data_IF_930827486880
#
_entry.id   IF_930827486880
#
_cell.length_a   1.000
_cell.length_b   1.000
_cell.length_c   1.000
_cell.angle_alpha   90.00
_cell.angle_beta   90.00
_cell.angle_gamma   90.00
#
_symmetry.space_group_name_H-M   'P 1'
#
loop_
_entity.id
_entity.type
_entity.pdbx_description
1 polymer ?
#
# COMPACT_ATOMS: atom_id res chain seq x y z
N UNK A 1 22.71 8.25 0.74
CA UNK A 1 23.09 8.23 -0.80
C UNK A 1 24.15 6.70 -0.54
N UNK A 2 24.51 6.11 0.11
CA UNK A 2 25.15 4.47 -0.53
C UNK A 2 24.65 3.38 -0.79
N UNK A 3 23.23 3.55 -0.96
CA UNK A 3 22.58 2.34 -1.79
C UNK A 3 22.31 2.50 -3.24
N UNK A 4 22.84 4.15 -3.82
CA UNK A 4 22.39 4.34 -5.31
C UNK A 4 23.55 4.03 -5.63
N UNK A 5 23.41 2.47 -6.63
CA UNK A 5 23.90 1.82 -7.92
C UNK A 5 24.73 2.27 -9.09
N UNK A 6 23.66 3.66 -9.17
CA UNK A 6 23.85 4.39 -10.93
C UNK A 6 24.00 6.15 -10.62
N UNK A 7 25.08 6.76 -11.53
CA UNK A 7 25.21 7.83 -11.35
C UNK A 7 23.98 8.58 -11.30
N UNK A 8 24.00 9.78 -10.58
CA UNK A 8 23.05 10.64 -10.44
C UNK A 8 22.08 10.98 -12.07
N UNK A 9 22.80 11.25 -13.04
CA UNK A 9 22.35 11.08 -14.52
C UNK A 9 21.63 10.63 -14.98
N UNK A 10 21.17 8.70 -14.46
CA UNK A 10 20.49 8.06 -14.30
C UNK A 10 19.15 8.02 -13.70
N UNK A 11 19.21 8.77 -12.95
CA UNK A 11 18.25 9.06 -11.59
C UNK A 11 16.89 10.47 -12.51
N UNK A 12 15.59 9.00 -12.40
CA UNK A 12 14.66 10.20 -13.10
C UNK A 12 13.83 10.85 -12.03
N UNK A 13 13.55 10.55 -10.57
CA UNK A 13 12.45 10.85 -9.71
C UNK A 13 13.52 10.58 -8.27
N UNK A 14 13.75 11.78 -7.52
CA UNK A 14 13.95 11.52 -6.43
C UNK A 14 12.35 11.95 -5.26
N UNK A 15 12.21 11.16 -4.32
CA UNK A 15 10.99 10.93 -3.44
C UNK A 15 11.81 11.54 -1.80
N UNK A 16 10.99 11.65 -0.94
CA UNK A 16 11.21 11.51 0.29
C UNK A 16 10.07 10.61 1.01
N UNK A 17 10.61 9.70 1.80
CA UNK A 17 8.96 9.82 2.28
C UNK A 17 9.54 9.51 4.19
N UNK A 18 8.79 9.83 4.52
CA UNK A 18 8.61 10.60 5.84
C UNK A 18 8.33 9.19 7.33
N UNK A 19 7.81 8.13 6.46
CA UNK A 19 8.03 7.48 7.82
C UNK A 19 8.21 6.09 7.52
N UNK A 20 8.40 5.04 8.93
CA UNK A 20 8.72 5.16 9.80
C UNK A 20 9.94 6.79 9.96
N UNK A 21 10.80 5.86 9.62
CA UNK A 21 12.39 7.40 9.23
C UNK A 21 12.53 7.90 7.84
N UNK A 22 12.80 9.11 7.60
CA UNK A 22 12.99 10.06 6.64
C UNK A 22 13.84 9.17 5.92
N UNK A 23 13.09 8.40 4.99
CA UNK A 23 14.29 8.04 3.58
C UNK A 23 14.41 9.08 2.18
N UNK A 24 15.39 8.99 1.94
CA UNK A 24 15.37 9.37 0.49
C UNK A 24 15.51 8.22 -0.30
N UNK A 25 14.56 8.14 -1.21
CA UNK A 25 14.66 7.06 -2.43
C UNK A 25 15.01 8.06 -4.17
N UNK A 26 15.48 7.25 -4.84
CA UNK A 26 15.90 7.36 -6.32
C UNK A 26 15.52 6.59 -7.10
N UNK A 27 14.91 7.14 -8.17
CA UNK A 27 14.47 5.80 -9.14
C UNK A 27 14.63 5.99 -10.38
N UNK A 28 14.92 5.33 -11.00
CA UNK A 28 15.52 5.19 -12.19
C UNK A 28 14.42 5.54 -13.69
N UNK A 29 13.37 5.41 -14.57
CA UNK A 29 12.64 5.34 -15.68
C UNK A 29 12.04 4.05 -15.32
N UNK A 30 12.89 3.12 -15.36
CA UNK A 30 12.41 1.87 -15.04
C UNK A 30 11.82 1.24 -13.68
N UNK A 31 12.47 1.87 -12.39
CA UNK A 31 11.71 1.62 -11.53
C UNK A 31 10.32 2.23 -11.24
N UNK A 32 10.14 3.20 -11.96
CA UNK A 32 9.09 4.35 -12.18
C UNK A 32 8.04 3.73 -12.84
N UNK A 33 8.50 2.64 -13.61
CA UNK A 33 7.38 1.77 -14.63
C UNK A 33 6.89 0.67 -13.52
N UNK A 34 8.08 0.09 -13.06
CA UNK A 34 7.80 -0.58 -12.17
C UNK A 34 6.96 -0.43 -11.19
N UNK A 35 6.84 0.64 -10.15
CA UNK A 35 6.44 0.77 -8.94
C UNK A 35 4.68 0.71 -9.60
N UNK A 36 4.63 1.94 -11.11
CA UNK A 36 3.04 2.00 -12.07
C UNK A 36 2.81 0.40 -11.74
N UNK A 37 3.24 -0.77 -12.12
CA UNK A 37 2.62 -1.61 -12.90
C UNK A 37 2.51 -2.41 -11.71
N UNK A 38 3.14 -2.14 -10.45
CA UNK A 38 2.54 -3.21 -9.13
C UNK A 38 1.47 -2.53 -8.67
N UNK A 39 1.49 -1.14 -8.37
CA UNK A 39 0.39 -0.49 -7.89
C UNK A 39 -0.99 -1.01 -8.82
N UNK A 40 -0.98 -0.30 -9.67
CA UNK A 40 -1.70 -1.36 -11.08
C UNK A 40 -2.69 -2.30 -10.35
N UNK A 41 -1.52 -3.94 -10.70
CA UNK A 41 -1.94 -4.63 -10.38
C UNK A 41 -2.79 -4.98 -8.97
N UNK A 42 -2.04 -4.31 -7.41
CA UNK A 42 -3.04 -3.89 -6.06
C UNK A 42 -4.22 -3.28 -6.53
N UNK A 43 -4.34 -2.11 -7.45
CA UNK A 43 -5.43 -1.15 -7.29
C UNK A 43 -6.91 -2.50 -8.31
N UNK A 44 -6.41 -3.00 -8.79
CA UNK A 44 -7.71 -3.78 -9.68
C UNK A 44 -7.72 -5.30 -8.86
N UNK A 45 -6.89 -5.35 -8.08
CA UNK A 45 -6.98 -6.65 -6.92
C UNK A 45 -8.12 -6.20 -6.23
N UNK A 46 -7.81 -4.91 -6.04
CA UNK A 46 -8.96 -4.46 -5.21
C UNK A 46 -10.45 -3.72 -5.76
N UNK A 47 -10.81 -4.58 -6.68
CA UNK A 47 -11.51 -4.21 -7.91
C UNK A 47 -11.64 -2.87 -8.21
N UNK A 48 -10.74 -2.02 -8.18
CA UNK A 48 -10.59 -0.52 -8.83
C UNK A 48 -10.57 -1.00 -10.27
N UNK A 49 -11.06 0.11 -11.35
CA UNK A 49 -11.34 0.00 -13.03
C UNK A 49 -11.43 1.20 -13.55
N UNK A 50 -11.47 1.37 -14.93
CA UNK A 50 -12.08 2.60 -15.34
C UNK A 50 -13.32 3.15 -15.11
N UNK A 51 -14.11 2.86 -14.05
CA UNK A 51 -15.08 3.06 -14.04
C UNK A 51 -15.16 4.03 -12.89
N UNK A 52 -14.09 3.26 -11.71
CA UNK A 52 -13.79 4.21 -10.57
C UNK A 52 -13.47 5.86 -10.72
N UNK A 53 -13.70 6.35 -9.03
CA UNK A 53 -13.24 7.42 -9.37
C UNK A 53 -13.05 7.76 -8.32
N UNK A 54 -11.78 7.73 -7.70
CA UNK A 54 -10.75 7.36 -6.52
C UNK A 54 -10.06 8.95 -5.79
N UNK A 55 -10.64 9.07 -4.73
CA UNK A 55 -9.69 10.21 -3.93
C UNK A 55 -8.68 10.33 -3.01
N UNK A 56 -7.60 10.47 -3.93
CA UNK A 56 -6.42 10.48 -3.08
C UNK A 56 -5.98 11.24 -1.54
N UNK A 57 -6.87 10.69 -0.73
CA UNK A 57 -6.24 11.94 0.48
C UNK A 57 -4.54 11.84 0.99
N UNK A 58 -4.25 13.25 1.54
CA UNK A 58 -2.57 13.35 1.46
C UNK A 58 -2.22 14.53 0.94
N UNK A 59 -0.73 14.56 1.11
CA UNK A 59 -0.38 15.43 0.00
C UNK A 59 0.54 14.76 -0.78
N UNK A 60 0.08 15.56 -1.86
CA UNK A 60 0.45 14.45 -3.19
C UNK A 60 2.32 14.80 -3.49
N UNK A 61 3.19 15.42 -2.70
CA UNK A 61 4.59 15.32 -2.09
C UNK A 61 4.64 13.90 -1.82
N UNK A 62 3.81 13.45 -1.13
CA UNK A 62 3.78 11.69 -0.78
C UNK A 62 4.01 10.79 -1.55
N UNK A 63 5.07 10.25 -2.16
CA UNK A 63 5.41 9.31 -2.67
C UNK A 63 5.05 8.39 -3.32
N UNK A 64 4.07 7.48 -2.15
CA UNK A 64 2.69 6.66 -2.14
C UNK A 64 1.76 7.02 -3.18
N UNK A 65 1.30 8.27 -2.22
CA UNK A 65 0.06 8.82 -3.32
C UNK A 65 0.37 9.10 -4.97
N UNK A 66 1.43 9.79 -5.01
CA UNK A 66 1.91 9.84 -6.62
C UNK A 66 1.66 9.00 -7.37
N UNK A 67 2.40 8.29 -6.76
CA UNK A 67 2.41 6.66 -7.21
C UNK A 67 0.93 5.88 -7.32
N UNK A 68 0.11 5.97 -6.71
CA UNK A 68 -0.96 5.98 -6.91
C UNK A 68 -1.69 6.36 -7.70
N UNK A 69 -1.91 7.71 -7.94
CA UNK A 69 -1.86 8.60 -9.18
C UNK A 69 -2.11 8.16 -9.94
N UNK A 70 -0.16 7.98 -10.49
CA UNK A 70 -0.35 7.53 -11.97
C UNK A 70 -0.79 5.82 -12.45
N UNK A 71 -0.59 4.71 -10.86
CA UNK A 71 -1.29 3.67 -11.32
C UNK A 71 -2.89 3.69 -12.00
N UNK A 72 -3.89 4.82 -11.02
CA UNK A 72 -5.06 4.87 -11.20
C UNK A 72 -5.78 5.21 -12.98
N UNK A 73 -4.32 6.47 -13.36
CA UNK A 73 -4.27 7.09 -14.76
C UNK A 73 -4.04 5.92 -15.67
N UNK A 74 -3.55 5.06 -15.35
CA UNK A 74 -2.75 3.53 -16.13
C UNK A 74 -3.92 2.79 -16.35
N UNK A 75 -4.73 2.68 -15.37
CA UNK A 75 -5.92 1.71 -15.47
C UNK A 75 -7.07 2.08 -16.01
N UNK A 76 -6.80 3.82 -16.49
CA UNK A 76 -8.20 4.33 -17.06
C UNK A 76 -9.54 4.66 -15.93
N UNK A 77 -8.88 4.86 -14.51
CA UNK A 77 -9.45 5.13 -14.01
C UNK A 77 -9.30 6.78 -13.56
N UNK A 78 -10.31 7.56 -12.86
CA UNK A 78 -10.17 8.67 -12.51
C UNK A 78 -9.31 8.72 -11.03
N UNK A 79 -8.71 9.81 -10.94
CA UNK A 79 -7.68 10.15 -9.75
C UNK A 79 -8.07 11.47 -9.48
N UNK A 80 -8.64 11.70 -8.27
CA UNK A 80 -8.91 13.40 -7.46
C UNK A 80 -8.39 13.33 -6.15
N UNK A 81 -7.40 14.08 -6.69
CA UNK A 81 -6.47 14.44 -5.20
C UNK A 81 -7.34 15.15 -4.53
N UNK A 82 -7.03 15.07 -3.34
CA UNK A 82 -7.94 15.61 -1.82
C UNK A 82 -6.79 16.05 -1.14
N UNK A 83 -7.39 17.24 -0.91
CA UNK A 83 -6.37 17.91 0.49
C UNK A 83 -6.62 17.49 1.62
N UNK A 84 -5.57 17.92 2.30
CA UNK A 84 -5.73 17.82 4.01
C UNK A 84 -6.86 19.13 4.59
N UNK A 85 -7.16 20.05 3.72
CA UNK A 85 -8.37 20.83 4.38
C UNK A 85 -9.74 20.66 3.51
N UNK A 86 -10.85 20.21 5.08
CA UNK A 86 -11.65 19.56 4.91
C UNK A 86 -12.79 20.12 4.07
N UNK A 87 -12.74 21.44 4.31
CA UNK A 87 -14.14 22.01 3.46
C UNK A 87 -14.11 21.87 2.07
N UNK A 88 -12.23 21.75 1.15
CA UNK A 88 -12.09 21.51 -0.22
C UNK A 88 -12.38 20.02 -0.11
N UNK A 89 -11.53 19.19 0.48
CA UNK A 89 -12.17 17.97 0.44
C UNK A 89 -14.05 17.40 0.08
N UNK A 90 -14.44 17.77 1.09
CA UNK A 90 -16.05 17.92 1.58
C UNK A 90 -16.43 18.07 0.05
N UNK A 91 -16.26 19.10 -0.67
CA UNK A 91 -16.46 19.94 -1.86
C UNK A 91 -16.42 19.08 -3.10
N UNK A 92 -14.85 18.40 -3.25
CA UNK A 92 -14.35 17.46 -4.08
C UNK A 92 -15.33 16.00 -3.55
N UNK A 93 -15.32 15.59 -2.45
CA UNK A 93 -16.29 14.42 -2.45
C UNK A 93 -17.72 14.45 -3.37
N UNK A 94 -18.34 15.45 -2.99
CA UNK A 94 -19.43 15.69 -3.48
C UNK A 94 -19.64 15.88 -5.11
N UNK A 95 -18.75 16.90 -5.62
CA UNK A 95 -18.47 17.35 -6.93
C UNK A 95 -18.13 16.16 -7.67
N UNK A 96 -17.03 15.82 -7.43
CA UNK A 96 -16.82 14.32 -7.96
C UNK A 96 -17.39 12.69 -7.60
N UNK A 97 -18.06 12.55 -7.14
CA UNK A 97 -18.96 11.40 -6.71
C UNK A 97 -17.62 10.29 -6.19
N UNK A 98 -16.79 10.87 -5.77
CA UNK A 98 -15.81 9.87 -5.18
C UNK A 98 -16.06 8.48 -4.42
N UNK A 99 -15.83 7.58 -5.06
CA UNK A 99 -16.49 6.18 -4.97
C UNK A 99 -15.33 5.51 -3.86
N UNK A 100 -13.94 5.82 -4.03
CA UNK A 100 -13.08 4.67 -3.30
C UNK A 100 -12.22 6.22 -2.41
N UNK A 101 -11.49 5.42 -1.30
CA UNK A 101 -10.78 6.69 -1.17
C UNK A 101 -9.63 5.93 -0.18
N UNK A 102 -8.30 6.68 -0.98
CA UNK A 102 -6.78 5.92 -1.11
C UNK A 102 -6.45 6.77 -0.16
N UNK A 103 -5.94 6.55 0.89
CA UNK A 103 -5.06 7.61 2.10
C UNK A 103 -4.23 6.13 3.36
N UNK A 104 -3.50 7.42 4.21
CA UNK A 104 -2.86 6.30 5.24
C UNK A 104 -4.51 6.57 6.18
N UNK A 105 -4.61 4.96 6.96
CA UNK A 105 -5.53 5.12 8.08
C UNK A 105 -5.98 6.37 9.05
N UNK A 106 -5.43 6.76 9.36
CA UNK A 106 -5.28 8.06 10.29
C UNK A 106 -6.00 9.17 9.22
N UNK A 107 -5.31 9.31 8.29
CA UNK A 107 -6.23 10.45 7.70
C UNK A 107 -7.36 10.45 7.32
N UNK A 108 -7.64 9.29 7.01
CA UNK A 108 -8.88 8.81 6.26
C UNK A 108 -9.79 9.18 7.78
N UNK A 109 -9.19 8.27 9.10
CA UNK A 109 -10.49 8.10 9.74
C UNK A 109 -10.80 9.51 10.93
N UNK A 110 -9.45 10.82 10.54
CA UNK A 110 -9.96 12.04 10.61
C UNK A 110 -10.67 12.54 9.78
N UNK A 111 -11.09 12.55 8.54
CA UNK A 111 -12.34 12.92 7.50
C UNK A 111 -13.35 12.47 7.90
N UNK A 112 -13.50 10.84 8.39
CA UNK A 112 -14.83 10.50 9.07
C UNK A 112 -15.10 11.04 10.21
N UNK A 113 -14.28 11.77 10.97
CA UNK A 113 -14.96 11.86 12.04
C UNK A 113 -15.40 13.57 11.75
N UNK A 114 -14.47 14.37 11.16
CA UNK A 114 -15.29 15.65 11.06
C UNK A 114 -15.86 15.37 10.10
N UNK A 115 -16.70 14.71 9.38
CA UNK A 115 -17.78 14.57 8.39
C UNK A 115 -18.79 14.57 9.69
N UNK A 116 -18.76 13.43 10.23
CA UNK A 116 -19.69 12.90 11.51
C UNK A 116 -19.81 14.57 12.58
N UNK A 117 -19.15 15.07 12.53
CA UNK A 117 -18.96 16.30 13.74
C UNK A 117 -19.76 17.14 12.86
N UNK A 118 -19.78 17.13 11.33
CA UNK A 118 -20.41 18.58 10.70
C UNK A 118 -22.36 17.62 10.09
N UNK A 119 -22.56 16.78 10.98
CA UNK A 119 -23.74 15.93 11.02
C UNK A 119 -24.25 15.02 9.12
N UNK A 120 -22.19 14.96 8.87
CA UNK A 120 -22.40 14.39 7.66
C UNK A 120 -22.16 12.75 7.99
N UNK A 121 -22.70 11.98 7.41
CA UNK A 121 -22.26 10.70 7.37
C UNK A 121 -21.90 9.61 6.26
N UNK A 122 -20.66 9.04 6.27
CA UNK A 122 -20.26 8.48 4.75
C UNK A 122 -21.20 7.99 3.65
N UNK A 123 -22.26 7.63 4.38
CA UNK A 123 -23.30 6.85 3.68
C UNK A 123 -24.60 8.31 2.78
N UNK A 124 -23.59 9.48 2.77
CA UNK A 124 -24.12 10.59 2.01
C UNK A 124 -23.47 10.35 1.12
N UNK A 125 -22.33 9.96 0.60
CA UNK A 125 -21.29 9.67 -0.55
C UNK A 125 -21.77 8.34 -1.24
N UNK A 126 -21.40 8.07 -2.38
CA UNK A 126 -21.09 7.03 -3.26
C UNK A 126 -20.03 6.06 -2.56
N UNK A 127 -19.33 6.49 -1.56
CA UNK A 127 -18.24 5.88 -1.15
C UNK A 127 -18.40 4.44 -0.73
N UNK A 128 -18.08 3.44 -0.98
CA UNK A 128 -18.19 2.12 -0.61
C UNK A 128 -17.08 1.15 -0.25
N UNK A 129 -15.57 1.95 -0.86
CA UNK A 129 -14.15 1.40 -0.63
C UNK A 129 -13.26 2.65 -0.05
N UNK A 130 -12.43 1.80 1.12
CA UNK A 130 -11.08 2.39 1.26
C UNK A 130 -9.97 2.09 1.27
N UNK A 131 -8.97 2.19 0.47
CA UNK A 131 -7.62 1.43 0.00
C UNK A 131 -6.79 2.20 1.47
N UNK A 132 -6.35 1.48 2.68
CA UNK A 132 -5.33 2.17 3.48
C UNK A 132 -3.92 1.69 3.17
N UNK A 133 -3.37 2.82 2.96
CA UNK A 133 -1.63 3.19 3.28
C UNK A 133 -0.96 2.94 4.28
N UNK A 134 -0.19 1.56 4.54
CA UNK A 134 -0.17 1.40 5.64
C UNK A 134 2.01 1.03 5.87
N UNK A 135 2.26 1.31 6.92
CA UNK A 135 3.56 0.74 6.97
C UNK A 135 3.85 -0.56 7.74
N UNK A 136 3.18 -0.82 8.06
CA UNK A 136 2.56 -2.13 8.87
C UNK A 136 2.00 -2.91 8.35
N UNK A 137 2.27 -4.40 8.12
CA UNK A 137 1.71 -5.84 7.73
C UNK A 137 -0.25 -5.88 8.96
N UNK A 138 0.32 -5.41 9.64
CA UNK A 138 -1.31 -4.86 10.47
C UNK A 138 -1.64 -3.22 10.86
N UNK A 139 -3.16 -3.34 10.35
CA UNK A 139 -3.63 -2.12 10.59
C UNK A 139 -4.31 -1.91 11.68
N UNK A 140 -3.97 -1.66 12.41
CA UNK A 140 -5.18 -1.39 13.80
C UNK A 140 -6.51 -0.94 13.64
N UNK A 141 -6.11 0.15 12.87
CA UNK A 141 -7.72 1.56 12.21
C UNK A 141 -8.52 0.64 11.35
N UNK A 142 -7.75 -0.49 10.65
CA UNK A 142 -9.31 -1.02 10.15
C UNK A 142 -10.22 -1.36 10.28
N UNK A 143 -11.22 -2.14 11.53
CA UNK A 143 -11.88 -2.52 11.69
C UNK A 143 -12.83 -1.36 12.51
N UNK A 144 -11.79 -0.42 13.02
CA UNK A 144 -12.92 1.31 13.27
C UNK A 144 -12.96 1.75 12.31
N UNK A 145 -12.16 1.77 11.17
CA UNK A 145 -12.84 2.53 9.85
C UNK A 145 -14.26 1.52 9.31
N UNK A 146 -13.98 0.00 9.28
CA UNK A 146 -15.12 -0.64 8.47
C UNK A 146 -16.31 -0.43 9.46
N UNK A 147 -15.98 -0.15 10.51
CA UNK A 147 -17.39 -0.24 11.52
C UNK A 147 -18.13 1.29 11.68
N UNK A 148 -17.59 2.23 10.66
CA UNK A 148 -17.95 3.57 11.13
C UNK A 148 -18.13 3.86 10.15
N UNK A 149 -17.93 3.38 9.11
CA UNK A 149 -18.24 4.08 7.50
C UNK A 149 -18.96 2.91 6.87
N UNK A 150 -19.29 1.47 7.38
CA UNK A 150 -20.07 0.59 6.59
C UNK A 150 -19.28 0.23 5.07
N UNK A 151 -18.01 0.40 4.86
CA UNK A 151 -16.93 0.53 3.90
C UNK A 151 -16.53 -0.64 3.43
N UNK A 152 -16.11 -1.18 2.67
CA UNK A 152 -14.73 -2.71 2.57
C UNK A 152 -13.26 -1.70 2.77
N UNK A 153 -12.40 -2.15 3.33
CA UNK A 153 -11.07 -1.30 3.95
C UNK A 153 -10.33 -2.48 3.56
N UNK A 154 -9.44 -1.94 2.36
CA UNK A 154 -8.46 -2.94 2.17
C UNK A 154 -6.59 -2.36 2.82
N UNK A 155 -6.02 -3.37 2.89
CA UNK A 155 -4.77 -3.04 3.42
C UNK A 155 -3.90 -3.44 2.08
N UNK A 156 -2.87 -2.07 2.02
CA UNK A 156 -1.89 -1.95 1.12
C UNK A 156 -0.62 -1.37 1.78
N UNK A 157 0.35 -2.54 1.57
CA UNK A 157 1.75 -2.15 2.50
C UNK A 157 2.48 -1.21 1.63
N UNK A 158 3.21 -0.22 2.21
CA UNK A 158 4.11 0.83 1.74
C UNK A 158 5.00 1.06 2.42
N UNK A 159 6.32 0.52 1.90
CA UNK A 159 7.67 1.03 2.75
C UNK A 159 8.34 1.96 2.22
N UNK A 160 8.64 3.05 2.95
CA UNK A 160 9.89 3.82 3.01
C UNK A 160 11.25 3.41 2.35
N UNK A 161 11.56 2.30 3.08
CA UNK A 161 12.69 1.57 2.85
C UNK A 161 13.41 1.18 1.41
N UNK A 162 11.80 0.49 0.56
CA UNK A 162 11.67 -0.20 -0.71
C UNK A 162 11.44 0.89 -1.67
N UNK A 163 10.84 1.89 -1.31
CA UNK A 163 10.31 3.28 -2.02
C UNK A 163 8.96 2.78 -2.66
N UNK A 164 8.13 1.71 -2.65
CA UNK A 164 7.13 1.53 -3.27
C UNK A 164 5.62 0.98 -2.12
N UNK A 165 4.55 1.18 -2.99
CA UNK A 165 3.79 1.05 -2.22
C UNK A 165 2.91 -0.02 -3.06
N UNK A 166 2.36 -1.50 -2.34
CA UNK A 166 1.54 -2.58 -3.18
C UNK A 166 2.63 -3.49 -3.23
N UNK A 167 3.77 -3.76 -2.94
CA UNK A 167 4.78 -4.47 -2.83
C UNK A 167 3.74 -5.99 -1.93
N UNK A 168 3.04 -5.43 -0.84
CA UNK A 168 2.09 -6.26 -0.61
C UNK A 168 0.45 -6.06 -0.18
N UNK A 169 -0.52 -6.62 -0.75
CA UNK A 169 -1.74 -6.46 -0.75
C UNK A 169 -2.81 -7.51 -0.39
N UNK A 170 -4.36 -6.93 0.28
CA UNK A 170 -5.01 -7.90 0.55
C UNK A 170 -5.77 -8.04 -1.03
N UNK A 171 -6.46 -9.22 -0.90
CA UNK A 171 -7.06 -9.05 -2.36
C UNK A 171 -9.19 -9.24 -1.41
N UNK A 172 -9.63 -9.52 -2.52
CA UNK A 172 -11.44 -9.57 -2.02
C UNK A 172 -11.52 -11.02 -1.36
N UNK A 173 -10.37 -11.77 -0.72
CA UNK A 173 -10.49 -13.14 0.05
C UNK A 173 -10.28 -12.75 1.73
N UNK A 174 -9.70 -11.30 1.96
CA UNK A 174 -9.38 -10.61 2.54
C UNK A 174 -7.98 -12.01 3.71
N UNK A 175 -7.74 -12.73 3.37
CA UNK A 175 -7.02 -13.53 4.04
C UNK A 175 -5.65 -13.89 3.67
N UNK A 176 -5.00 -13.09 4.57
CA UNK A 176 -3.26 -12.35 4.45
C UNK A 176 -3.12 -11.35 3.15
N UNK A 177 -1.84 -11.07 3.05
CA UNK A 177 -1.57 -10.23 1.55
C UNK A 177 -0.29 -10.78 0.73
N UNK A 178 -1.28 -10.76 -0.67
CA UNK A 178 -0.13 -11.20 -1.67
C UNK A 178 1.02 -10.62 -1.65
N UNK A 179 2.38 -11.42 -1.89
CA UNK A 179 3.32 -10.69 -1.89
C UNK A 179 3.71 -10.73 -3.70
N UNK A 180 4.31 -9.65 -4.53
CA UNK A 180 4.46 -9.58 -5.67
C UNK A 180 6.34 -10.61 -6.20
N UNK A 181 5.95 -11.77 -6.37
CA UNK A 181 7.26 -12.28 -6.51
C UNK A 181 7.66 -11.90 -7.23
N UNK A 182 7.50 -11.29 -8.44
CA UNK A 182 8.29 -11.02 -9.57
C UNK A 182 9.13 -9.55 -9.46
N UNK A 183 8.82 -9.09 -8.41
CA UNK A 183 9.67 -7.65 -7.78
C UNK A 183 10.51 -8.05 -6.32
N UNK A 184 9.87 -8.90 -5.94
CA UNK A 184 10.55 -9.44 -4.34
C UNK A 184 10.53 -10.85 -3.96
N UNK A 185 12.08 -10.92 -3.60
CA UNK A 185 12.12 -12.64 -3.37
C UNK A 185 12.24 -12.72 -1.98
N UNK A 186 10.99 -13.06 -1.15
CA UNK A 186 10.76 -13.52 0.05
C UNK A 186 11.24 -14.52 0.91
N UNK A 187 11.88 -14.32 1.72
CA UNK A 187 12.77 -15.34 2.80
C UNK A 187 11.97 -15.63 4.01
N UNK A 188 11.31 -16.52 4.57
CA UNK A 188 11.85 -16.63 6.40
C UNK A 188 12.87 -16.63 6.69
N UNK A 189 13.62 -16.17 8.05
CA UNK A 189 14.52 -15.95 8.90
C UNK A 189 13.90 -16.33 10.23
N UNK A 190 14.71 -17.30 11.58
CA UNK A 190 14.61 -17.66 12.51
C UNK A 190 14.74 -16.66 13.39
N UNK A 191 14.09 -16.57 14.41
CA UNK A 191 14.22 -14.90 15.09
C UNK A 191 15.83 -14.98 15.64
N UNK A 192 16.24 -14.18 15.71
CA UNK A 192 17.60 -13.83 16.48
C UNK A 192 18.54 -14.21 16.01
N UNK A 193 18.36 -15.07 14.43
CA UNK A 193 19.68 -15.75 14.03
C UNK A 193 19.33 -15.56 12.58
N UNK A 194 20.41 -16.05 11.28
CA UNK A 194 20.65 -16.09 10.38
C UNK A 194 19.82 -17.56 9.44
N UNK A 195 19.24 -18.03 10.15
CA UNK A 195 19.15 -19.62 9.47
C UNK A 195 17.47 -19.39 9.03
N UNK A 196 17.66 -19.86 7.34
CA UNK A 196 16.46 -19.71 6.45
C UNK A 196 15.40 -20.76 6.98
N UNK A 197 14.15 -20.49 7.04
CA UNK A 197 13.03 -21.56 7.02
C UNK A 197 12.45 -21.47 5.92
N UNK A 198 12.19 -23.11 5.58
CA UNK A 198 12.60 -23.32 4.11
C UNK A 198 10.69 -23.94 4.19
N UNK A 199 10.19 -23.92 5.12
CA UNK A 199 8.75 -24.99 5.51
C UNK A 199 7.90 -23.39 5.58
N UNK A 200 6.80 -23.81 5.05
CA UNK A 200 5.46 -23.02 4.82
C UNK A 200 4.82 -23.08 6.27
N UNK A 201 3.63 -22.20 6.63
CA UNK A 201 3.09 -21.90 7.57
C UNK A 201 4.10 -22.27 8.69
N UNK A 202 5.35 -21.23 8.85
CA UNK A 202 6.02 -21.68 9.88
C UNK A 202 6.61 -19.84 10.22
N UNK A 203 6.36 -19.59 11.63
CA UNK A 203 6.78 -18.17 11.74
C UNK A 203 8.53 -17.89 11.66
N UNK A 204 8.78 -16.76 11.38
CA UNK A 204 9.85 -16.19 11.49
C UNK A 204 10.00 -14.39 10.67
N UNK A 205 10.81 -13.99 10.82
CA UNK A 205 10.94 -12.71 10.36
C UNK A 205 11.15 -12.55 9.20
N UNK A 206 10.26 -11.81 8.25
CA UNK A 206 9.98 -11.23 6.74
C UNK A 206 11.60 -10.84 6.73
N UNK A 207 12.10 -11.69 5.37
CA UNK A 207 13.46 -10.79 4.83
C UNK A 207 13.19 -10.46 3.47
N UNK A 208 13.73 -9.73 2.87
CA UNK A 208 13.13 -9.20 1.38
C UNK A 208 14.58 -9.24 0.54
N UNK A 209 14.72 -9.33 -0.60
CA UNK A 209 15.54 -9.02 -1.91
C UNK A 209 14.68 -8.40 -2.69
N UNK A 210 14.70 -7.07 -3.17
CA UNK A 210 14.48 -6.69 -4.88
C UNK A 210 15.15 -7.38 -6.21
N UNK A 211 14.26 -7.93 -6.67
CA UNK A 211 14.76 -8.25 -8.02
C UNK A 211 14.55 -7.61 -9.67
N UNK A 212 14.18 -6.42 -8.87
CA UNK A 212 14.25 -5.44 -10.56
C UNK A 212 14.76 -4.27 -10.38
N UNK A 213 14.83 -3.69 -8.61
CA UNK A 213 15.48 -2.06 -8.33
C UNK A 213 16.94 -1.92 -8.89
N UNK A 214 16.73 -0.97 -9.50
CA UNK A 214 18.15 -0.28 -10.58
C UNK A 214 18.51 0.24 -9.53
N UNK A 215 17.95 1.64 -9.39
CA UNK A 215 18.56 2.45 -8.52
C UNK A 215 19.08 2.26 -6.95
N UNK A 216 18.39 1.65 -6.46
CA UNK A 216 18.78 1.79 -4.91
C UNK A 216 17.60 0.21 -4.51
N UNK A 217 18.77 -0.87 -4.90
CA UNK A 217 18.46 -2.30 -4.70
C UNK A 217 18.77 -2.37 -3.42
N UNK A 218 17.49 -3.56 -2.50
CA UNK A 218 17.78 -4.49 -1.50
C UNK A 218 18.07 -5.66 -1.33
N UNK A 219 19.65 -6.42 -1.26
CA UNK A 219 19.78 -7.27 -0.43
C UNK A 219 19.25 -8.19 0.75
N UNK A 220 18.71 -9.28 0.85
CA UNK A 220 18.54 -9.36 2.18
C UNK A 220 18.29 -8.89 3.54
N UNK A 221 17.34 -7.89 3.06
CA UNK A 221 16.72 -6.73 3.51
C UNK A 221 15.67 -7.42 5.26
N UNK A 222 16.27 -6.86 6.46
CA UNK A 222 15.79 -7.69 7.42
C UNK A 222 14.57 -6.64 7.61
N UNK A 223 12.94 -7.12 7.25
CA UNK A 223 11.91 -6.16 8.27
C UNK A 223 11.83 -5.96 9.02
N UNK A 224 12.11 -6.51 10.02
CA UNK A 224 11.92 -6.80 11.78
C UNK A 224 10.01 -7.34 11.73
N UNK A 225 9.99 -7.76 10.80
CA UNK A 225 8.03 -7.95 10.46
C UNK A 225 8.44 -10.02 10.78
N UNK A 226 7.14 -10.10 12.26
CA UNK A 226 7.28 -11.12 12.10
C UNK A 226 5.86 -12.02 11.47
N UNK A 227 6.02 -12.53 10.58
CA UNK A 227 5.04 -13.48 9.88
C UNK A 227 5.26 -14.56 9.43
N UNK A 228 4.21 -15.37 8.60
CA UNK A 228 4.65 -16.64 7.94
C UNK A 228 4.17 -16.68 6.76
N UNK A 229 4.59 -17.65 5.79
CA UNK A 229 4.29 -17.23 4.51
C UNK A 229 3.87 -18.74 4.19
N UNK A 230 2.56 -18.67 3.55
CA UNK A 230 1.50 -19.79 2.97
C UNK A 230 1.63 -19.78 1.44
N UNK A 231 1.61 -21.37 0.70
CA UNK A 231 1.19 -21.22 -0.31
C UNK A 231 -0.26 -21.76 -1.23
N UNK A 232 -0.84 -22.29 0.40
CA UNK A 232 -2.13 -22.39 0.23
C UNK A 232 -2.90 -21.78 -0.81
N UNK A 233 -3.64 -22.43 -1.64
CA UNK A 233 -4.79 -21.59 -2.55
C UNK A 233 -5.33 -20.44 -2.15
N UNK A 234 -5.19 -19.57 -2.60
CA UNK A 234 -6.69 -18.66 -2.52
C UNK A 234 -7.84 -18.70 -3.07
N UNK A 235 -8.47 -17.92 -2.38
CA UNK A 235 -10.36 -17.94 -3.04
C UNK A 235 -10.20 -16.88 -4.27
N UNK A 236 -9.41 -15.91 -4.14
CA UNK A 236 -9.47 -14.97 -5.58
C UNK A 236 -8.54 -15.21 -6.81
N UNK A 237 -8.36 -16.74 -6.91
CA UNK A 237 -7.41 -17.50 -8.07
C UNK A 237 -6.16 -17.35 -7.98
N UNK A 238 -5.54 -16.06 -7.43
CA UNK A 238 -4.25 -15.67 -7.71
C UNK A 238 -3.09 -16.30 -7.15
N UNK A 239 -2.05 -16.90 -7.92
CA UNK A 239 -0.93 -18.24 -7.52
C UNK A 239 0.35 -17.87 -6.34
N UNK A 240 0.16 -16.10 -6.20
CA UNK A 240 1.24 -15.57 -5.27
C UNK A 240 1.28 -15.89 -4.07
N UNK A 241 2.03 -16.34 -3.47
CA UNK A 241 1.99 -17.08 -1.87
C UNK A 241 1.37 -15.22 -1.14
N UNK A 242 0.78 -15.92 0.26
CA UNK A 242 0.52 -14.76 1.35
C UNK A 242 1.30 -14.83 2.31
N UNK A 243 1.41 -13.51 2.98
CA UNK A 243 2.05 -13.38 4.05
C UNK A 243 0.82 -13.14 5.08
N UNK A 244 1.33 -13.66 6.04
CA UNK A 244 -0.18 -13.76 7.29
C UNK A 244 0.86 -13.35 8.64
N UNK A 245 0.54 -12.48 8.57
CA UNK A 245 0.53 -11.89 10.32
C UNK A 245 -0.11 -12.10 11.19
N UNK A 246 0.85 -12.63 12.93
CA UNK A 246 0.06 -13.14 13.93
C UNK A 246 -1.10 -12.21 14.09
N UNK A 247 -2.52 -12.88 14.54
CA UNK A 247 -3.32 -11.55 14.98
C UNK A 247 -2.75 -11.77 16.85
N UNK A 248 -2.72 -10.30 16.85
CA UNK A 248 -2.06 -10.10 18.10
C UNK A 248 -3.18 -10.38 18.74
N UNK A 249 -2.71 -11.04 19.91
CA UNK A 249 -4.76 -11.37 20.62
C UNK A 249 -3.85 -9.63 22.10
N UNK A 250 -4.85 -9.23 21.68
CA UNK A 250 -5.03 -8.21 23.09
C UNK A 250 -6.17 -8.56 23.82
#
# INVERSE_FOLDING_TARGET
MDLLTLPLSGVARISLWEHPQPTVHMYTINDIAANVEMTSRVLTAAGISRASIVGLLGDMADSGLFDAQQALEAIGAAAVPLSTDYERTLKLLEAAHVDTIIGSARRILRLVIQLQASGLEISNFPLHKILCLNETLQNPLKMHLEKRTGTEVYDLFSSAEFGCIGMFFQCEGHVGQHIQQDYFYPEIVAFGGNEVIHEFNCMGELVLTTLTAEAMPLIRYRTGQAVMITDEPCTCGRTFIRIITPMSSF
#
